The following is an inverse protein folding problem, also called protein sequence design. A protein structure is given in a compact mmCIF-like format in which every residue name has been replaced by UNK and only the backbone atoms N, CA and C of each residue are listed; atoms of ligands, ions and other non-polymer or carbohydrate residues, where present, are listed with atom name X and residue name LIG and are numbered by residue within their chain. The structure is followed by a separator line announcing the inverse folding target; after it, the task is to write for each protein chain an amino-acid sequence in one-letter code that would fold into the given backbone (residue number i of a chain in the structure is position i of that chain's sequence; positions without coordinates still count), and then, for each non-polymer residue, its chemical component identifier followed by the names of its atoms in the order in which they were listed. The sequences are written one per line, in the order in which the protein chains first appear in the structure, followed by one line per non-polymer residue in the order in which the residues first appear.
data_IF_718932286857
#
_entry.id   IF_718932286857
#
_cell.length_a   1.000
_cell.length_b   1.000
_cell.length_c   1.000
_cell.angle_alpha   90.00
_cell.angle_beta   90.00
_cell.angle_gamma   90.00
#
_symmetry.space_group_name_H-M   'P 1'
#
loop_
_entity.id
_entity.type
_entity.pdbx_description
1 polymer ?
#
# COMPACT_ATOMS: atom_id res chain seq x y z
N UNK A 1 9.06 7.53 3.29
CA UNK A 1 8.62 6.48 3.98
C UNK A 1 8.26 5.35 3.11
N UNK A 2 8.63 4.03 3.40
CA UNK A 2 8.18 2.79 2.28
C UNK A 2 7.06 2.09 2.75
N UNK A 3 5.72 2.15 2.05
CA UNK A 3 5.07 1.14 1.58
C UNK A 3 5.14 0.01 0.81
N UNK A 4 4.81 -0.90 1.53
CA UNK A 4 4.62 -2.18 0.85
C UNK A 4 3.20 -2.65 0.33
N UNK A 5 2.99 -3.30 -0.71
CA UNK A 5 1.19 -3.71 -0.76
C UNK A 5 0.75 -4.37 0.09
N UNK A 6 1.38 -5.62 0.95
CA UNK A 6 1.10 -6.41 1.84
C UNK A 6 1.13 -5.52 2.95
N UNK A 7 1.10 -4.30 3.44
CA UNK A 7 0.92 -3.52 4.37
C UNK A 7 -0.97 -3.43 4.28
N UNK A 8 -1.85 -3.39 3.12
CA UNK A 8 -3.03 -2.78 2.97
C UNK A 8 -3.72 -4.47 2.42
N UNK A 9 -2.94 -5.10 2.12
CA UNK A 9 -3.88 -6.70 1.82
C UNK A 9 -4.34 -7.07 3.04
N UNK A 10 -6.07 -7.27 2.51
CA UNK A 10 -6.63 -8.04 3.69
C UNK A 10 -6.65 -9.41 3.54
N UNK A 11 -6.06 -10.35 2.36
CA UNK A 11 -5.68 -11.39 1.92
C UNK A 11 -4.38 -12.07 3.15
N UNK A 12 -3.67 -10.78 3.79
CA UNK A 12 -2.35 -11.44 4.38
C UNK A 12 -2.75 -10.79 5.83
N UNK A 13 -2.67 -11.69 6.80
CA UNK A 13 -2.77 -11.48 7.92
C UNK A 13 -1.98 -10.69 8.65
N UNK A 14 -2.01 -10.13 10.03
CA UNK A 14 -0.99 -9.13 10.83
C UNK A 14 0.82 -9.93 10.95
N UNK A 15 0.75 -10.78 11.19
CA UNK A 15 2.36 -11.69 10.74
C UNK A 15 2.61 -11.50 9.50
N UNK A 16 1.97 -11.81 8.37
CA UNK A 16 2.03 -11.63 6.84
C UNK A 16 2.07 -10.57 6.67
N UNK A 17 2.22 -9.24 7.13
CA UNK A 17 2.65 -8.10 7.19
C UNK A 17 1.54 -6.90 7.14
N UNK A 18 0.48 -6.81 6.83
CA UNK A 18 -1.13 -6.42 7.26
C UNK A 18 -0.50 -5.48 8.06
N UNK A 19 -0.78 -4.27 7.83
CA UNK A 19 -0.75 -3.07 9.08
C UNK A 19 -1.76 -1.70 8.92
N UNK A 20 -2.71 -2.40 8.50
CA UNK A 20 -4.16 -1.94 8.73
C UNK A 20 -5.49 -2.95 9.41
N UNK A 21 -6.24 -2.02 9.86
CA UNK A 21 -7.49 -3.29 10.54
C UNK A 21 -8.26 -3.54 8.99
N UNK A 22 -8.81 -4.45 9.03
CA UNK A 22 -9.61 -5.56 8.32
C UNK A 22 -10.73 -4.99 7.94
N UNK A 23 -11.32 -3.95 8.38
CA UNK A 23 -12.06 -2.75 7.54
C UNK A 23 -11.95 -1.86 6.43
N UNK A 24 -10.63 -1.43 6.75
CA UNK A 24 -9.60 -1.02 5.48
C UNK A 24 -8.75 -1.19 4.66
N UNK A 25 -8.49 -2.43 4.98
CA UNK A 25 -7.85 -3.56 3.84
C UNK A 25 -8.28 -3.50 2.90
N UNK A 26 -7.79 -3.81 1.69
CA UNK A 26 -8.11 -4.14 0.09
C UNK A 26 -7.68 -5.39 0.06
N UNK A 27 -8.60 -6.06 -0.69
CA UNK A 27 -7.72 -7.47 -1.59
C UNK A 27 -6.96 -6.97 -2.91
N UNK A 28 -5.70 -8.11 -2.29
CA UNK A 28 -4.67 -7.94 -3.84
C UNK A 28 -4.42 -6.28 -4.20
N UNK A 29 -4.29 -5.05 -2.97
CA UNK A 29 -3.47 -4.13 -3.39
C UNK A 29 -2.03 -4.68 -4.12
N UNK A 30 -2.23 -3.61 -5.63
CA UNK A 30 -0.96 -3.21 -6.17
C UNK A 30 -0.35 -2.25 -6.21
N UNK A 31 0.84 -1.96 -6.11
CA UNK A 31 2.03 -1.05 -5.84
C UNK A 31 1.22 0.50 -6.96
N UNK A 32 0.69 -0.04 -7.92
CA UNK A 32 -0.02 1.04 -8.82
C UNK A 32 -0.85 1.56 -8.39
N UNK A 33 -1.76 1.23 -7.96
CA UNK A 33 -2.80 1.56 -7.27
C UNK A 33 -2.52 2.81 -5.54
N UNK A 34 -1.55 2.22 -4.91
CA UNK A 34 -0.79 2.74 -3.93
C UNK A 34 -0.31 4.36 -4.59
N UNK A 35 0.60 4.23 -5.62
CA UNK A 35 1.44 5.04 -6.14
C UNK A 35 0.13 6.36 -6.43
N UNK A 36 -1.18 5.72 -7.20
CA UNK A 36 -2.45 6.33 -7.69
C UNK A 36 -2.83 7.32 -6.80
N UNK A 37 -2.86 6.32 -5.23
CA UNK A 37 -3.82 7.03 -4.09
C UNK A 37 -2.76 8.21 -3.74
N UNK A 38 -1.67 7.64 -3.24
CA UNK A 38 -0.53 8.68 -3.12
C UNK A 38 -0.49 9.80 -3.52
N UNK A 39 -0.57 10.06 -5.26
CA UNK A 39 -0.40 11.17 -6.36
C UNK A 39 -2.05 11.71 -6.14
N UNK A 40 -3.35 10.89 -5.12
CA UNK A 40 -4.14 12.09 -5.11
C UNK A 40 -4.23 12.33 -4.18
N UNK A 41 -3.78 12.08 -3.19
CA UNK A 41 -3.49 12.71 -1.87
C UNK A 41 -2.36 14.05 -1.47
N UNK A 42 -1.81 14.44 -2.92
CA UNK A 42 -0.63 15.53 -3.81
C UNK A 42 0.58 15.21 -3.18
N UNK A 43 0.70 13.95 -2.65
CA UNK A 43 1.79 13.69 -1.90
C UNK A 43 3.13 12.79 -3.26
N UNK A 44 4.34 13.63 -3.23
CA UNK A 44 5.55 13.06 -3.96
C UNK A 44 5.87 11.24 -3.35
N UNK A 45 5.54 10.58 -4.62
CA UNK A 45 5.41 9.38 -4.22
C UNK A 45 5.97 8.72 -5.67
N UNK A 46 7.36 7.63 -5.52
CA UNK A 46 7.77 7.30 -6.31
C UNK A 46 7.35 5.28 -6.34
N UNK A 47 7.36 4.60 -7.33
CA UNK A 47 7.32 3.22 -7.68
C UNK A 47 8.75 3.01 -8.07
N UNK A 48 8.62 1.86 -7.09
CA UNK A 48 10.14 0.83 -7.60
C UNK A 48 9.64 -0.37 -8.06
N UNK A 49 8.97 -0.90 -9.57
CA UNK A 49 8.79 -1.79 -9.60
C UNK A 49 9.67 -3.25 -9.65
N UNK A 50 10.91 -2.88 -9.78
CA UNK A 50 11.77 -3.83 -9.98
C UNK A 50 12.67 -5.03 -8.73
N UNK A 51 11.65 -4.68 -7.08
CA UNK A 51 11.64 -4.67 -6.17
C UNK A 51 10.41 -5.59 -6.09
N UNK A 52 11.00 -7.07 -5.28
CA UNK A 52 9.97 -7.70 -4.46
C UNK A 52 9.65 -8.05 -2.93
N UNK A 53 9.03 -7.72 -2.09
CA UNK A 53 8.82 -8.15 -1.02
C UNK A 53 9.62 -9.20 -0.10
N UNK A 54 10.61 -8.89 0.55
CA UNK A 54 11.33 -10.14 1.15
C UNK A 54 10.65 -11.55 1.54
N UNK A 55 9.46 -11.57 2.28
CA UNK A 55 8.74 -12.62 2.61
C UNK A 55 7.82 -13.08 1.45
N UNK A 56 7.46 -12.48 0.53
CA UNK A 56 6.90 -12.68 -1.05
C UNK A 56 7.76 -12.67 -2.36
N UNK A 57 8.86 -13.11 -2.39
CA UNK A 57 10.22 -12.56 -3.23
C UNK A 57 9.66 -12.89 -4.38
N UNK A 58 8.50 -14.49 -4.74
CA UNK A 58 8.41 -14.66 -5.80
C UNK A 58 7.37 -13.42 -6.33
N UNK A 59 6.33 -12.93 -5.74
CA UNK A 59 5.43 -11.96 -6.17
C UNK A 59 6.03 -10.51 -6.84
N UNK A 60 6.30 -10.13 -7.85
CA UNK A 60 6.84 -9.06 -8.13
C UNK A 60 5.76 -7.44 -7.78
N UNK A 61 5.50 -7.44 -6.52
CA UNK A 61 4.30 -6.67 -6.13
C UNK A 61 5.11 -5.10 -6.05
N UNK A 62 6.48 -4.80 -6.31
CA UNK A 62 6.56 -3.42 -6.25
C UNK A 62 6.75 -2.78 -4.70
N UNK A 63 7.31 -1.89 -4.86
CA UNK A 63 6.96 -0.74 -3.47
C UNK A 63 6.64 0.55 -3.65
N UNK A 64 6.57 1.40 -2.61
CA UNK A 64 6.00 2.75 -2.71
C UNK A 64 6.79 3.32 -2.26
N UNK A 65 7.59 4.71 -2.46
CA UNK A 65 8.11 5.31 -1.59
C UNK A 65 7.81 6.63 -1.55
N UNK A 66 6.69 6.68 -0.51
CA UNK A 66 5.88 8.14 -0.37
C UNK A 66 6.85 9.35 0.62
N UNK A 67 7.53 10.21 0.34
CA UNK A 67 7.27 11.59 1.23
C UNK A 67 6.18 12.12 1.94
N UNK A 68 6.41 11.42 3.52
CA UNK A 68 5.22 12.18 4.32
C UNK A 68 6.02 12.44 5.70
N UNK A 69 5.73 13.68 6.12
CA UNK A 69 6.02 13.62 7.64
C UNK A 69 5.29 13.31 8.84
N UNK A 70 4.15 12.91 8.55
CA UNK A 70 3.00 12.43 9.51
C UNK A 70 3.39 11.11 10.34
N UNK A 71 2.20 10.32 10.67
CA UNK A 71 2.38 9.28 11.07
C UNK A 71 1.99 8.25 9.95
N UNK A 72 3.08 7.34 9.72
CA UNK A 72 2.77 5.70 9.27
C UNK A 72 1.42 5.05 8.72
N UNK A 73 0.61 5.08 10.44
CA UNK A 73 -0.46 4.27 10.40
C UNK A 73 -1.56 5.39 9.78
N UNK A 74 -1.71 6.43 9.92
CA UNK A 74 -2.76 7.78 9.29
C UNK A 74 -2.53 7.55 7.48
N UNK A 75 -1.20 7.72 7.48
CA UNK A 75 -1.00 7.35 6.12
C UNK A 75 -1.27 5.74 5.23
N UNK A 76 -1.22 5.01 5.95
CA UNK A 76 -1.29 3.65 5.55
C UNK A 76 -2.93 3.69 5.38
N UNK A 77 -3.90 4.30 6.17
CA UNK A 77 -5.18 4.30 6.32
C UNK A 77 -5.96 5.15 5.36
N UNK A 78 -5.33 6.46 4.78
CA UNK A 78 -5.59 7.15 3.77
C UNK A 78 -5.88 6.25 3.04
N UNK A 79 -4.21 5.70 2.52
CA UNK A 79 -4.23 4.94 1.13
C UNK A 79 -4.96 4.06 0.83
N UNK A 80 -5.25 3.48 1.99
CA UNK A 80 -6.26 1.95 2.19
C UNK A 80 -7.73 2.15 1.65
N UNK A 81 -8.16 3.40 2.32
CA UNK A 81 -9.72 3.85 1.52
C UNK A 81 -9.89 4.76 0.29
N UNK A 82 -8.29 5.28 -0.06
CA UNK A 82 -8.40 5.80 -1.57
C UNK A 82 -8.24 4.71 -2.41
N UNK A 83 -7.54 3.83 -2.31
CA UNK A 83 -6.96 2.43 -2.81
C UNK A 83 -8.57 1.39 -2.88
N UNK A 84 -9.74 1.60 -2.10
CA UNK A 84 -10.80 0.64 -2.12
C UNK A 84 -12.06 1.34 -3.06
N UNK A 85 -11.44 3.00 -2.33
CA UNK A 85 -12.88 3.26 -3.55
C UNK A 85 -12.79 3.24 -4.91
N UNK A 86 -11.38 3.43 -5.30
CA UNK A 86 -10.98 3.30 -7.07
C UNK A 86 -11.17 1.53 -7.79
N UNK A 87 -11.33 0.56 -6.43
CA UNK A 87 -11.80 -0.55 -7.16
C UNK A 87 -13.54 -1.10 -7.04
N UNK A 88 -14.06 -0.27 -6.54
CA UNK A 88 -15.51 -0.20 -7.11
C UNK A 88 -16.22 0.28 -7.85
N UNK A 89 -15.40 1.20 -8.38
CA UNK A 89 -15.79 1.76 -10.04
C UNK A 89 -15.33 0.91 -10.86
#
# INVERSE_FOLDING_TARGET
MIIWPAYLDSRKSRSQGRRVPLEYAVESPSASEILRAAKKLQLEARMESDKSYPSSWWESSGRVIVEYEGSKRELLIKLARLVRSSKKN
#
